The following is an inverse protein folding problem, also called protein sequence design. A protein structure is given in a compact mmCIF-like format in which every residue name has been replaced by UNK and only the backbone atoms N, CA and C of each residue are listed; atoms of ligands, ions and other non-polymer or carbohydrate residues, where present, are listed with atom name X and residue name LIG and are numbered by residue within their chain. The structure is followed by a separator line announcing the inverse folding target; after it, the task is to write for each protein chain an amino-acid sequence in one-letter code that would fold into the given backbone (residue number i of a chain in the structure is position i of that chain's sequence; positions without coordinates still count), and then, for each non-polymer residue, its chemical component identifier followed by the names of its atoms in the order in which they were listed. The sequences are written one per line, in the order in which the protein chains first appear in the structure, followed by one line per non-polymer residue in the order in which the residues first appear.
data_IF_089454831234
#
_entry.id   IF_089454831234
#
_cell.length_a   1.000
_cell.length_b   1.000
_cell.length_c   1.000
_cell.angle_alpha   90.00
_cell.angle_beta   90.00
_cell.angle_gamma   90.00
#
_symmetry.space_group_name_H-M   'P 1'
#
loop_
_entity.id
_entity.type
_entity.pdbx_description
1 polymer ?
#
# COMPACT_ATOMS: atom_id res chain seq x y z
N UNK A 1 -7.69 34.64 -12.60
CA UNK A 1 -8.84 32.85 -12.57
C UNK A 1 -8.67 32.23 -14.07
N UNK A 2 -7.83 31.42 -13.71
CA UNK A 2 -7.18 30.90 -15.36
C UNK A 2 -8.40 29.44 -15.54
N UNK A 3 -9.54 29.82 -16.21
CA UNK A 3 -10.24 28.21 -16.63
C UNK A 3 -9.60 27.30 -17.12
N UNK A 4 -9.59 25.99 -16.34
CA UNK A 4 -8.82 25.47 -16.88
C UNK A 4 -10.09 24.36 -17.93
N UNK A 5 -9.90 24.10 -19.54
CA UNK A 5 -11.03 23.67 -20.53
C UNK A 5 -10.59 22.74 -20.03
N UNK A 6 -11.56 22.18 -19.66
CA UNK A 6 -12.49 20.64 -20.00
C UNK A 6 -11.81 20.15 -20.90
N UNK A 7 -10.48 19.40 -20.47
CA UNK A 7 -9.48 18.21 -21.49
C UNK A 7 -10.36 16.75 -21.37
N UNK A 8 -11.21 16.96 -23.02
CA UNK A 8 -11.36 15.99 -23.03
C UNK A 8 -10.69 14.96 -23.25
N UNK A 9 -9.89 13.82 -22.49
CA UNK A 9 -9.51 12.81 -22.34
C UNK A 9 -9.81 11.88 -23.82
N UNK A 10 -9.31 11.42 -24.58
CA UNK A 10 -9.90 10.58 -25.31
C UNK A 10 -9.42 8.97 -24.31
N UNK A 11 -10.32 7.93 -24.18
CA UNK A 11 -9.81 6.27 -23.16
C UNK A 11 -8.67 6.04 -23.73
N UNK A 12 -7.62 5.95 -23.10
CA UNK A 12 -6.59 5.04 -23.14
C UNK A 12 -7.13 3.76 -24.11
N UNK A 13 -6.00 3.12 -24.77
CA UNK A 13 -6.70 2.23 -25.45
C UNK A 13 -6.37 1.12 -23.97
N UNK A 14 -6.94 -0.08 -24.18
CA UNK A 14 -6.73 -0.83 -23.23
C UNK A 14 -5.57 -1.90 -22.91
N UNK A 15 -5.24 -2.26 -24.07
CA UNK A 15 -3.15 -2.44 -24.08
C UNK A 15 -2.64 -1.46 -23.35
N UNK A 16 -2.67 -0.06 -23.74
CA UNK A 16 -2.13 1.20 -23.11
C UNK A 16 -2.47 0.87 -21.50
N UNK A 17 -3.47 0.65 -20.98
CA UNK A 17 -3.45 0.62 -19.75
C UNK A 17 -2.85 -0.24 -18.51
N UNK A 18 -3.40 -1.77 -19.36
CA UNK A 18 -2.30 -2.82 -19.41
C UNK A 18 -0.83 -2.69 -18.97
N UNK A 19 0.03 -1.89 -20.14
CA UNK A 19 1.25 -1.05 -20.24
C UNK A 19 1.26 -0.93 -18.68
N UNK A 20 0.95 0.18 -18.54
CA UNK A 20 0.95 1.32 -17.34
C UNK A 20 0.82 0.52 -16.13
N UNK A 21 -0.47 -0.33 -15.22
CA UNK A 21 -0.32 -1.17 -14.85
C UNK A 21 1.00 -1.66 -14.37
N UNK A 22 1.39 -2.71 -15.00
CA UNK A 22 2.57 -3.29 -15.58
C UNK A 22 3.80 -2.80 -14.86
N UNK A 23 4.27 -1.32 -15.74
CA UNK A 23 4.90 -0.79 -15.23
C UNK A 23 5.05 0.02 -13.56
N UNK A 24 3.89 0.31 -13.57
CA UNK A 24 3.97 0.87 -12.10
C UNK A 24 3.70 -0.51 -10.90
N UNK A 25 3.39 -1.56 -11.33
CA UNK A 25 4.31 -2.61 -10.17
C UNK A 25 5.21 -2.96 -10.20
N UNK A 26 6.20 -2.86 -11.65
CA UNK A 26 7.37 -2.62 -11.58
C UNK A 26 8.23 -2.04 -10.45
N UNK A 27 7.62 -0.77 -10.82
CA UNK A 27 8.32 0.13 -9.96
C UNK A 27 8.24 0.27 -8.69
N UNK A 28 6.96 -0.66 -8.32
CA UNK A 28 6.72 -0.88 -6.89
C UNK A 28 7.49 -1.60 -6.25
N UNK A 29 7.89 -2.76 -7.21
CA UNK A 29 8.87 -3.72 -6.48
C UNK A 29 10.76 -2.97 -6.68
N UNK A 30 10.94 -2.78 -7.49
CA UNK A 30 12.16 -1.68 -7.18
C UNK A 30 12.32 -0.71 -6.12
N UNK A 31 10.93 0.36 -6.13
CA UNK A 31 10.85 1.08 -5.30
C UNK A 31 11.14 0.41 -3.74
N UNK A 32 10.69 -0.71 -3.37
CA UNK A 32 10.72 -1.34 -2.44
C UNK A 32 12.05 -1.78 -1.82
N UNK A 33 12.57 -2.79 -3.02
CA UNK A 33 13.70 -3.09 -3.01
C UNK A 33 14.81 -2.25 -2.33
N UNK A 34 15.49 -0.78 -3.20
CA UNK A 34 16.23 0.06 -3.19
C UNK A 34 15.85 0.75 -1.79
N UNK A 35 14.66 1.44 -1.15
CA UNK A 35 14.30 1.31 0.01
C UNK A 35 14.71 0.92 1.19
N UNK A 36 14.55 -0.55 0.95
CA UNK A 36 14.96 -1.66 1.96
C UNK A 36 16.38 -1.81 2.12
N UNK A 37 17.24 -1.69 0.84
CA UNK A 37 18.27 -1.03 1.56
C UNK A 37 18.86 0.24 1.77
N UNK A 38 18.26 1.58 1.70
CA UNK A 38 18.44 2.36 2.12
C UNK A 38 17.97 2.93 3.88
N UNK A 39 16.57 1.68 4.19
CA UNK A 39 16.65 1.53 5.38
C UNK A 39 17.28 0.80 6.26
N UNK A 40 17.96 -0.03 5.82
CA UNK A 40 18.77 -0.56 6.25
C UNK A 40 19.98 0.04 7.61
N UNK A 41 19.92 1.08 6.38
CA UNK A 41 21.45 1.88 7.40
C UNK A 41 20.66 3.51 8.64
N UNK A 42 19.44 2.87 8.55
CA UNK A 42 18.66 3.69 9.59
C UNK A 42 18.80 2.76 10.93
N UNK A 43 19.15 3.19 12.41
CA UNK A 43 19.16 2.60 13.56
C UNK A 43 17.86 1.67 13.19
N UNK A 44 17.87 0.42 14.11
CA UNK A 44 17.33 -0.31 14.44
C UNK A 44 16.00 0.31 15.20
N UNK A 45 16.32 0.85 15.90
CA UNK A 45 14.97 1.63 16.75
C UNK A 45 14.38 2.65 16.20
N UNK A 46 14.70 3.25 15.24
CA UNK A 46 13.72 4.18 14.61
C UNK A 46 12.97 3.65 13.64
N UNK A 47 13.86 2.34 13.07
CA UNK A 47 12.71 1.65 11.67
C UNK A 47 11.45 0.89 12.96
N UNK A 48 11.87 0.83 13.84
CA UNK A 48 10.62 0.45 14.43
C UNK A 48 9.44 0.52 14.84
N UNK A 49 9.82 2.51 15.09
CA UNK A 49 8.41 3.66 15.22
C UNK A 49 7.72 3.45 13.49
N UNK A 50 8.96 4.02 13.07
CA UNK A 50 8.09 4.68 11.14
C UNK A 50 7.69 3.08 10.79
N UNK A 51 6.35 3.47 9.83
CA UNK A 51 5.82 2.69 8.96
C UNK A 51 6.42 2.88 7.69
N UNK A 52 7.83 2.25 7.37
CA UNK A 52 9.21 2.87 6.43
C UNK A 52 8.47 2.02 5.08
N UNK A 53 7.89 1.18 4.82
CA UNK A 53 7.59 0.42 3.95
C UNK A 53 6.42 1.05 2.79
N UNK A 54 6.16 2.26 2.76
CA UNK A 54 5.13 2.85 2.61
C UNK A 54 5.73 3.40 0.75
N UNK A 55 7.25 3.59 0.60
CA UNK A 55 6.99 3.73 -0.35
C UNK A 55 6.99 3.33 -1.66
N UNK A 56 7.28 1.54 -1.09
CA UNK A 56 6.77 0.62 -2.56
C UNK A 56 5.34 1.13 -2.49
N UNK A 57 4.27 1.56 -1.94
CA UNK A 57 3.32 1.34 -2.23
C UNK A 57 2.53 2.86 -3.32
N UNK A 58 3.21 3.79 -3.04
CA UNK A 58 3.77 5.01 -3.76
C UNK A 58 2.73 5.05 -5.61
N UNK A 59 3.52 4.37 -6.23
CA UNK A 59 2.88 4.07 -7.71
C UNK A 59 1.52 3.36 -7.81
N UNK A 60 1.18 2.93 -7.02
CA UNK A 60 0.05 2.56 -7.27
C UNK A 60 -1.42 3.20 -6.68
N UNK A 61 -0.79 4.23 -5.94
CA UNK A 61 -1.62 5.78 -5.92
C UNK A 61 -1.80 6.57 -7.42
N UNK A 62 -1.30 6.16 -8.28
CA UNK A 62 -0.90 6.70 -9.72
C UNK A 62 -2.05 5.50 -10.81
N UNK A 63 -2.25 4.65 -10.08
CA UNK A 63 -2.83 3.84 -11.68
C UNK A 63 -4.46 4.33 -11.48
N UNK A 64 -5.38 4.92 -10.86
CA UNK A 64 -6.39 5.35 -10.93
C UNK A 64 -6.30 6.58 -11.61
N UNK A 65 -5.24 6.94 -12.26
CA UNK A 65 -5.46 8.16 -12.99
C UNK A 65 -5.28 7.64 -14.25
N UNK A 66 -5.17 6.19 -14.48
CA UNK A 66 -4.44 6.04 -16.24
C UNK A 66 -5.58 4.71 -16.57
N UNK A 67 -6.26 4.16 -15.16
CA UNK A 67 -7.10 3.34 -15.45
C UNK A 67 -8.83 3.63 -15.46
N UNK A 68 -9.48 3.47 -16.79
CA UNK A 68 -11.40 3.70 -17.24
C UNK A 68 -11.96 2.95 -15.67
N UNK A 69 -12.85 3.56 -15.31
CA UNK A 69 -13.75 3.02 -15.04
C UNK A 69 -14.28 1.26 -14.86
N UNK A 70 -13.77 0.75 -16.50
CA UNK A 70 -14.62 -0.38 -16.09
C UNK A 70 -14.00 -1.55 -15.35
N UNK A 71 -15.15 -2.41 -15.01
CA UNK A 71 -14.36 -3.53 -14.19
C UNK A 71 -13.90 -4.43 -14.80
N UNK A 72 -13.60 -4.89 -15.59
CA UNK A 72 -11.90 -5.54 -15.88
C UNK A 72 -10.84 -5.25 -15.66
N UNK A 73 -11.01 -3.96 -15.55
CA UNK A 73 -9.57 -3.04 -15.62
C UNK A 73 -9.56 -3.07 -14.26
N UNK A 74 -10.51 -2.70 -13.38
CA UNK A 74 -10.20 -3.10 -11.79
C UNK A 74 -9.75 -4.71 -11.21
N UNK A 75 -10.30 -5.24 -12.57
CA UNK A 75 -9.58 -6.03 -11.27
C UNK A 75 -7.81 -6.78 -12.19
N UNK A 76 -8.00 -6.42 -13.41
CA UNK A 76 -6.23 -6.49 -13.80
C UNK A 76 -5.49 -5.57 -12.66
N UNK A 77 -5.76 -4.50 -11.98
CA UNK A 77 -5.21 -3.68 -11.21
C UNK A 77 -4.96 -4.36 -9.95
N UNK A 78 -6.12 -5.37 -9.39
CA UNK A 78 -6.24 -5.62 -8.29
C UNK A 78 -5.22 -7.17 -8.61
N UNK A 79 -5.24 -8.03 -9.57
CA UNK A 79 -4.26 -8.73 -9.93
C UNK A 79 -2.93 -8.49 -10.30
N UNK A 80 -2.60 -7.43 -10.80
CA UNK A 80 -0.96 -7.17 -11.12
C UNK A 80 -0.64 -6.51 -9.58
N UNK A 81 -1.68 -6.01 -8.64
CA UNK A 81 -1.20 -5.33 -7.58
C UNK A 81 -0.81 -6.77 -6.58
N UNK A 82 -1.61 -7.76 -6.89
CA UNK A 82 -1.86 -8.86 -5.97
C UNK A 82 -0.13 -9.52 -6.06
N UNK A 83 0.22 -9.52 -7.49
CA UNK A 83 1.08 -10.40 -7.96
C UNK A 83 2.54 -9.79 -7.45
N UNK A 84 2.45 -8.11 -7.95
CA UNK A 84 3.79 -7.70 -7.52
C UNK A 84 3.90 -7.39 -5.87
N UNK A 85 3.31 -7.84 -4.63
CA UNK A 85 3.91 -8.53 -3.52
C UNK A 85 3.67 -9.43 -3.24
N UNK A 86 3.09 -10.48 -3.91
CA UNK A 86 3.78 -11.99 -4.23
C UNK A 86 5.45 -12.29 -4.47
N UNK A 87 5.73 -11.58 -5.79
CA UNK A 87 6.91 -11.46 -6.72
C UNK A 87 7.79 -10.70 -5.24
N UNK A 88 7.46 -9.47 -4.89
CA UNK A 88 8.15 -8.65 -3.39
C UNK A 88 8.51 -9.69 -2.48
N UNK A 89 7.48 -10.33 -2.02
CA UNK A 89 7.61 -11.64 -0.99
C UNK A 89 8.70 -12.51 -1.24
N UNK A 90 8.50 -13.23 -2.26
CA UNK A 90 9.59 -14.49 -2.66
C UNK A 90 10.86 -13.80 -3.28
N UNK A 91 11.08 -12.88 -3.39
CA UNK A 91 12.39 -12.25 -3.64
C UNK A 91 13.06 -11.29 -2.15
N UNK A 92 12.46 -10.92 -1.63
CA UNK A 92 12.56 -10.02 -0.19
C UNK A 92 12.92 -10.74 1.19
N UNK A 93 11.44 -11.35 1.39
CA UNK A 93 10.70 -11.92 2.95
C UNK A 93 10.41 -13.09 2.86
N UNK A 94 10.93 -13.58 1.94
CA UNK A 94 10.88 -15.43 1.85
C UNK A 94 11.04 -16.36 3.21
N UNK A 95 12.49 -15.80 3.50
CA UNK A 95 13.19 -16.12 4.45
C UNK A 95 12.56 -15.96 5.99
N UNK A 96 11.81 -14.93 5.96
CA UNK A 96 11.47 -14.12 7.19
C UNK A 96 10.12 -14.46 8.06
N UNK A 97 8.85 -14.91 7.02
CA UNK A 97 7.75 -15.04 7.38
C UNK A 97 7.37 -16.33 6.30
N UNK A 98 6.56 -16.97 6.66
CA UNK A 98 5.63 -17.72 5.74
C UNK A 98 4.64 -16.95 4.58
N UNK A 99 4.35 -17.54 3.66
CA UNK A 99 3.59 -16.75 2.60
C UNK A 99 2.25 -16.93 2.77
N UNK A 100 1.60 -15.47 2.57
CA UNK A 100 0.20 -16.06 2.99
C UNK A 100 -0.61 -15.33 1.78
N UNK A 101 -1.50 -15.97 1.42
CA UNK A 101 -2.24 -15.80 -0.07
C UNK A 101 -3.55 -14.60 0.89
N UNK A 102 -4.09 -14.80 1.77
CA UNK A 102 -4.94 -14.02 2.34
C UNK A 102 -4.51 -12.63 2.31
N UNK A 103 -2.66 -12.39 3.38
CA UNK A 103 -2.04 -11.16 3.16
C UNK A 103 -1.97 -10.32 1.37
N UNK A 104 -1.42 -11.48 0.77
CA UNK A 104 -1.39 -10.72 -0.74
C UNK A 104 -2.60 -10.72 -0.90
N UNK A 105 -3.94 -10.97 -0.80
CA UNK A 105 -4.87 -10.56 -1.57
C UNK A 105 -5.62 -9.51 -0.62
N UNK A 106 -5.43 -9.52 0.26
CA UNK A 106 -6.07 -8.06 1.00
C UNK A 106 -4.82 -7.12 0.63
N UNK A 107 -3.55 -7.04 0.63
CA UNK A 107 -2.84 -6.07 -0.30
C UNK A 107 -3.48 -5.74 -1.58
N UNK A 108 -4.00 -6.62 -2.24
CA UNK A 108 -4.52 -5.59 -3.85
C UNK A 108 -6.00 -5.42 -3.36
N UNK A 109 -6.08 -5.74 -2.39
CA UNK A 109 -8.00 -4.94 -2.81
C UNK A 109 -7.25 -3.59 -1.91
N UNK A 110 -6.26 -3.28 -0.74
CA UNK A 110 -5.62 -2.41 -0.17
C UNK A 110 -5.46 -0.84 -1.28
N UNK A 111 -4.50 -1.72 -1.83
CA UNK A 111 -3.87 -0.81 -2.91
C UNK A 111 -4.33 -1.14 -4.68
N UNK A 112 -4.83 -2.10 -4.72
CA UNK A 112 -4.90 -2.07 -6.27
C UNK A 112 -6.77 -1.61 -5.93
N UNK A 113 -7.98 -2.33 -5.31
CA UNK A 113 -8.85 -1.89 -5.66
C UNK A 113 -9.99 -0.83 -5.41
N UNK A 114 -8.83 -0.10 -3.94
CA UNK A 114 -9.88 0.71 -2.90
C UNK A 114 -9.09 1.89 -3.95
N UNK A 115 -7.98 2.32 -4.33
CA UNK A 115 -7.57 3.55 -4.59
C UNK A 115 -8.66 3.82 -5.90
N UNK A 116 -8.76 3.03 -7.09
CA UNK A 116 -9.55 3.09 -8.01
C UNK A 116 -10.97 3.45 -7.84
N UNK A 117 -11.24 3.09 -6.85
CA UNK A 117 -13.01 3.43 -6.19
C UNK A 117 -13.10 4.86 -5.73
N UNK A 118 -11.67 5.09 -5.01
CA UNK A 118 -11.82 6.44 -3.97
C UNK A 118 -11.00 7.93 -4.88
N UNK A 119 -10.09 7.71 -5.10
CA UNK A 119 -9.36 8.74 -5.93
C UNK A 119 -9.69 8.87 -7.37
N UNK A 120 -10.20 10.28 -7.66
CA UNK A 120 -10.91 11.09 -8.69
C UNK A 120 -9.73 12.04 -9.10
N UNK A 121 -9.46 12.25 -10.29
CA UNK A 121 -8.60 13.26 -10.86
C UNK A 121 -8.79 14.98 -10.19
N UNK A 122 -9.82 15.32 -9.58
CA UNK A 122 -9.80 16.45 -8.71
C UNK A 122 -10.24 16.61 -7.20
N UNK A 123 -9.87 15.40 -6.15
CA UNK A 123 -9.60 16.46 -5.55
C UNK A 123 -8.61 17.16 -4.48
N UNK A 124 -9.02 18.20 -3.61
CA UNK A 124 -8.17 18.50 -2.66
C UNK A 124 -7.31 17.98 -1.66
N UNK A 125 -6.08 18.44 -1.10
CA UNK A 125 -4.87 18.10 -0.38
C UNK A 125 -5.29 17.46 0.64
N UNK A 126 -6.54 18.03 1.53
CA UNK A 126 -6.98 17.70 2.32
C UNK A 126 -8.12 16.60 2.22
N UNK A 127 -8.72 16.14 1.13
CA UNK A 127 -9.53 14.98 1.04
C UNK A 127 -8.46 14.12 0.40
N UNK A 128 -7.53 14.21 -0.36
CA UNK A 128 -6.35 12.74 -0.64
C UNK A 128 -5.93 12.57 0.21
N UNK A 129 -5.55 13.66 1.36
CA UNK A 129 -4.53 12.91 2.79
C UNK A 129 -6.10 12.22 3.95
N UNK A 130 -7.39 12.86 3.30
CA UNK A 130 -7.76 11.16 4.43
C UNK A 130 -8.03 10.13 3.58
N UNK A 131 -8.34 10.32 2.17
CA UNK A 131 -8.49 8.91 1.80
C UNK A 131 -6.87 7.90 1.80
N UNK A 132 -5.55 8.16 1.89
CA UNK A 132 -4.66 8.19 1.82
C UNK A 132 -4.32 7.29 3.55
N UNK A 133 -4.69 8.43 4.53
CA UNK A 133 -5.04 7.87 5.79
C UNK A 133 -5.67 6.69 6.16
N UNK A 134 -7.20 7.14 5.52
CA UNK A 134 -7.99 5.91 5.26
C UNK A 134 -7.52 4.68 4.66
N UNK A 135 -6.68 4.11 3.76
CA UNK A 135 -6.17 2.99 3.27
C UNK A 135 -4.80 2.87 3.85
N UNK A 136 -4.26 3.43 4.44
CA UNK A 136 -2.97 3.43 5.60
C UNK A 136 -4.06 2.66 6.66
N UNK A 137 -4.36 3.33 7.68
CA UNK A 137 -5.38 2.69 8.69
C UNK A 137 -6.03 1.04 8.06
N UNK A 138 -6.67 1.00 7.05
CA UNK A 138 -7.33 -0.15 6.70
C UNK A 138 -6.27 -1.18 6.18
N UNK A 139 -4.98 -1.19 5.25
CA UNK A 139 -4.20 -2.04 5.48
C UNK A 139 -3.51 -2.08 6.29
N UNK A 140 -3.09 -1.66 7.38
CA UNK A 140 -2.74 -1.34 8.74
C UNK A 140 -3.39 -2.62 10.03
N UNK A 141 -4.83 -2.15 9.87
CA UNK A 141 -5.55 -3.28 10.88
C UNK A 141 -5.85 -4.56 9.89
N UNK A 142 -5.81 -4.77 8.60
CA UNK A 142 -5.82 -5.86 7.36
C UNK A 142 -4.62 -6.89 7.91
N UNK A 143 -3.65 -5.73 7.56
CA UNK A 143 -2.11 -6.89 7.51
C UNK A 143 -2.10 -7.49 9.23
N UNK A 144 -2.04 -6.02 9.88
CA UNK A 144 -1.76 -6.58 11.84
C UNK A 144 -2.64 -7.66 12.14
N UNK A 145 -3.72 -7.27 11.96
CA UNK A 145 -4.88 -8.07 12.75
C UNK A 145 -4.82 -9.66 11.86
N UNK A 146 -4.49 -9.54 10.96
CA UNK A 146 -4.27 -11.41 10.03
C UNK A 146 -3.19 -12.11 10.62
N UNK A 147 -2.01 -11.17 10.00
CA UNK A 147 -0.68 -11.62 10.50
C UNK A 147 -0.82 -12.01 11.80
N UNK A 148 -1.24 -11.23 12.93
CA UNK A 148 -1.52 -11.74 14.26
C UNK A 148 -2.52 -13.20 14.62
N UNK A 149 -3.40 -13.09 13.62
CA UNK A 149 -4.23 -14.19 13.98
C UNK A 149 -3.66 -15.65 13.10
N UNK A 150 -3.12 -15.39 12.32
CA UNK A 150 -1.96 -16.49 11.41
C UNK A 150 -1.02 -16.89 12.46
N UNK A 151 -0.61 -15.72 13.32
CA UNK A 151 0.88 -16.11 14.07
C UNK A 151 0.00 -16.61 15.22
N UNK A 152 -1.09 -16.55 15.98
CA UNK A 152 -1.95 -17.43 17.01
C UNK A 152 -2.18 -18.80 16.37
N UNK A 153 -2.63 -18.96 15.43
CA UNK A 153 -3.05 -20.08 14.80
C UNK A 153 -1.72 -21.32 14.67
N UNK A 154 -0.45 -20.59 13.81
CA UNK A 154 0.91 -21.07 14.16
C UNK A 154 1.19 -21.63 15.65
N UNK A 155 0.76 -21.13 16.76
CA UNK A 155 1.73 -21.37 17.90
C UNK A 155 0.38 -22.05 18.95
N UNK A 156 -0.67 -22.21 18.59
CA UNK A 156 -1.38 -22.70 19.53
C UNK A 156 -1.80 -24.42 19.43
N UNK A 157 -0.88 -24.92 18.50
CA UNK A 157 -0.36 -26.26 18.27
C UNK A 157 0.04 -26.66 19.88
N UNK A 158 0.04 -25.77 20.92
CA UNK A 158 0.36 -25.86 22.49
C UNK A 158 -1.06 -25.56 23.06
N UNK A 159 -1.56 -26.57 23.37
CA UNK A 159 -2.79 -27.23 24.60
C UNK A 159 -3.64 -25.62 24.94
N UNK A 160 -2.70 -24.62 25.33
CA UNK A 160 -3.25 -23.34 26.35
C UNK A 160 -4.12 -22.22 25.49
N UNK A 161 -5.58 -22.45 25.53
CA UNK A 161 -6.41 -21.14 25.06
C UNK A 161 -5.63 -19.50 25.50
N UNK A 162 -4.44 -19.29 25.37
CA UNK A 162 -4.47 -17.74 25.47
C UNK A 162 -5.49 -17.19 24.84
N UNK A 163 -5.97 -15.89 25.31
CA UNK A 163 -6.87 -14.93 25.43
C UNK A 163 -6.09 -14.31 24.15
N UNK A 164 -6.41 -13.57 22.97
CA UNK A 164 -5.71 -12.76 21.91
C UNK A 164 -5.16 -11.55 22.63
N UNK A 165 -6.41 -10.65 23.44
CA UNK A 165 -5.94 -9.86 24.43
C UNK A 165 -4.74 -10.25 24.86
N UNK A 166 -4.40 -11.57 26.45
CA UNK A 166 -3.32 -11.16 26.87
C UNK A 166 -1.88 -11.65 26.16
N UNK A 167 -2.00 -11.95 25.12
CA UNK A 167 -0.86 -11.97 24.18
C UNK A 167 -0.10 -10.73 23.69
N UNK A 168 -1.17 -9.87 23.47
CA UNK A 168 -0.77 -8.37 22.80
C UNK A 168 -0.48 -7.83 24.00
N UNK A 169 -1.27 -8.16 25.36
CA UNK A 169 -0.70 -7.35 26.79
C UNK A 169 0.82 -7.97 27.30
N UNK A 170 1.21 -9.30 27.02
CA UNK A 170 2.07 -9.65 27.43
C UNK A 170 3.68 -9.28 25.99
N UNK A 171 3.17 -9.40 25.37
CA UNK A 171 3.84 -9.72 24.04
C UNK A 171 4.63 -8.11 23.75
N UNK A 172 5.96 -7.95 24.19
CA UNK A 172 6.71 -6.61 24.09
C UNK A 172 6.87 -5.58 22.36
N UNK A 173 6.34 -7.13 22.18
CA UNK A 173 6.87 -6.70 20.12
C UNK A 173 5.04 -5.97 19.79
N UNK A 174 3.93 -6.15 20.90
CA UNK A 174 2.71 -5.28 20.05
C UNK A 174 3.04 -3.92 20.71
N UNK A 175 3.77 -3.49 21.62
CA UNK A 175 3.97 -1.83 21.34
C UNK A 175 4.56 -1.02 20.29
N UNK A 176 5.31 -2.28 19.74
CA UNK A 176 6.00 -1.35 18.18
C UNK A 176 4.66 -1.24 17.42
N UNK A 177 3.68 -2.17 16.99
CA UNK A 177 2.27 -1.94 16.71
C UNK A 177 1.53 -0.48 16.98
N UNK A 178 1.44 -0.84 18.13
CA UNK A 178 0.58 0.46 18.88
C UNK A 178 1.78 1.87 18.16
N UNK A 179 3.03 2.05 18.45
CA UNK A 179 3.63 2.77 18.14
C UNK A 179 3.38 3.12 16.47
N UNK A 180 3.59 2.51 15.67
CA UNK A 180 3.87 2.37 14.17
C UNK A 180 2.48 3.22 13.74
N UNK A 181 1.35 2.74 15.06
CA UNK A 181 -0.12 3.12 14.09
C UNK A 181 -0.08 5.02 14.02
N UNK A 182 0.50 5.36 15.21
CA UNK A 182 0.60 7.25 15.18
C UNK A 182 1.10 7.32 14.52
N UNK A 183 2.40 7.00 13.85
CA UNK A 183 3.43 7.47 12.59
C UNK A 183 2.31 7.33 11.35
N UNK A 184 1.20 6.67 11.16
CA UNK A 184 0.52 6.66 10.11
C UNK A 184 -0.01 8.27 9.11
N UNK A 185 -0.28 8.87 10.13
CA UNK A 185 -0.76 10.51 10.14
C UNK A 185 0.30 11.12 9.49
N UNK A 186 1.64 11.02 9.57
CA UNK A 186 2.90 11.63 9.27
C UNK A 186 2.71 11.18 8.41
N UNK A 187 3.25 9.90 8.01
CA UNK A 187 3.63 9.01 6.77
C UNK A 187 2.29 9.62 5.47
N UNK A 188 0.56 9.51 5.59
CA UNK A 188 -0.14 9.52 5.15
C UNK A 188 0.51 11.22 4.64
N UNK A 189 0.39 12.24 5.49
CA UNK A 189 0.75 13.64 5.09
C UNK A 189 2.06 13.60 4.54
N UNK A 190 3.37 13.07 4.28
CA UNK A 190 4.27 13.38 3.60
C UNK A 190 4.05 12.67 1.83
N UNK A 191 3.31 11.50 1.85
CA UNK A 191 2.57 10.23 0.89
C UNK A 191 1.67 11.31 0.01
N UNK A 192 0.88 12.03 0.37
CA UNK A 192 -0.51 13.17 0.12
C UNK A 192 0.96 14.53 -0.44
N UNK A 193 1.79 14.58 -0.24
CA UNK A 193 2.49 16.07 -0.44
C UNK A 193 3.26 15.42 -1.78
N UNK A 194 4.14 14.35 -1.85
CA UNK A 194 4.85 13.28 -2.96
C UNK A 194 3.56 13.00 -4.06
N UNK A 195 2.44 12.89 -3.68
CA UNK A 195 1.26 12.52 -4.55
C UNK A 195 1.11 13.84 -5.20
N UNK A 196 0.75 14.84 -4.72
CA UNK A 196 0.48 16.30 -5.50
C UNK A 196 1.60 16.53 -6.30
N UNK A 197 2.73 16.58 -5.50
CA UNK A 197 3.71 17.19 -6.68
C UNK A 197 4.39 16.00 -7.58
N UNK A 198 4.02 14.83 -8.03
CA UNK A 198 4.58 13.97 -8.81
C UNK A 198 2.81 13.94 -9.90
N UNK A 199 1.91 14.14 -9.54
CA UNK A 199 0.58 14.53 -9.76
C UNK A 199 0.53 15.39 -11.13
N UNK A 200 1.08 16.32 -10.76
CA UNK A 200 1.33 17.85 -11.57
C UNK A 200 2.48 17.62 -12.80
N UNK A 201 3.24 16.92 -12.71
CA UNK A 201 4.01 16.12 -13.52
C UNK A 201 3.36 15.04 -14.27
N UNK A 202 3.18 14.41 -14.31
CA UNK A 202 1.84 13.50 -14.55
C UNK A 202 1.13 13.89 -15.31
N UNK A 203 0.16 15.02 -15.27
CA UNK A 203 -0.93 15.39 -15.88
C UNK A 203 -0.50 16.85 -16.85
N UNK A 204 0.78 17.07 -16.42
CA UNK A 204 1.59 17.84 -17.44
C UNK A 204 1.76 16.73 -19.02
N UNK A 205 2.23 15.74 -18.51
CA UNK A 205 2.83 14.76 -19.66
C UNK A 205 1.65 14.44 -20.89
N UNK A 206 0.93 14.32 -20.05
CA UNK A 206 -0.66 14.00 -20.99
C UNK A 206 -1.44 14.85 -21.44
#
# INVERSE_FOLDING_TARGET
MIKIKNISHHPHSFLKQIVIIAVLCSLSIVLYATTNKFFLSIPFTIRKFVFLDFVGIIPFLFIPLYTSNKTTIKGLVFLGVSFSEAVGYFIFRYKAYPFSFILNFTYGICWGLLPNFFFKKNYSFIKTYFLILLLFIFHYLFVNILAAGLYFHFLTDTTDKISILSFFISNKKCYYFVLRFFSLPIVSFVVTFLYFRIKYHIIMLF
#
